data_IF_790236307702
#
_entry.id   IF_790236307702
#
_cell.length_a   1.000
_cell.length_b   1.000
_cell.length_c   1.000
_cell.angle_alpha   90.00
_cell.angle_beta   90.00
_cell.angle_gamma   90.00
#
_symmetry.space_group_name_H-M   'P 1'
#
loop_
_entity.id
_entity.type
_entity.pdbx_description
1 polymer ?
#
# COMPACT_ATOMS: atom_id res chain seq x y z
N UNK A 1 -16.31 -21.35 -9.90
CA UNK A 1 -17.27 -20.45 -9.29
C UNK A 1 -17.20 -19.44 -9.73
N UNK A 2 -16.29 -18.80 -9.72
CA UNK A 2 -16.27 -17.38 -9.80
C UNK A 2 -17.02 -16.82 -11.51
N UNK A 3 -16.14 -17.68 -12.71
CA UNK A 3 -16.63 -17.04 -13.91
C UNK A 3 -17.86 -17.89 -14.27
N UNK A 4 -18.25 -18.94 -13.70
CA UNK A 4 -19.60 -19.72 -13.92
C UNK A 4 -20.84 -18.60 -13.51
N UNK A 5 -20.53 -18.07 -12.48
CA UNK A 5 -21.41 -17.21 -11.36
C UNK A 5 -21.68 -15.87 -12.61
N UNK A 6 -20.65 -15.01 -12.59
CA UNK A 6 -20.60 -13.68 -13.77
C UNK A 6 -21.02 -14.22 -14.99
N UNK A 7 -21.31 -15.64 -15.63
CA UNK A 7 -21.75 -16.20 -17.25
C UNK A 7 -22.62 -16.27 -17.01
N UNK A 8 -23.02 -16.94 -16.00
CA UNK A 8 -24.83 -17.33 -16.01
C UNK A 8 -25.55 -15.86 -15.71
N UNK A 9 -25.27 -15.11 -14.82
CA UNK A 9 -25.62 -13.55 -14.32
C UNK A 9 -26.99 -13.72 -13.85
N UNK A 10 -27.30 -14.61 -12.82
CA UNK A 10 -28.62 -14.76 -11.87
C UNK A 10 -29.47 -13.60 -11.70
N UNK A 11 -29.04 -12.61 -11.57
CA UNK A 11 -29.21 -11.59 -10.85
C UNK A 11 -29.55 -10.17 -11.81
N UNK A 12 -30.31 -9.34 -11.68
CA UNK A 12 -30.67 -7.95 -12.38
C UNK A 12 -29.45 -7.06 -12.58
N UNK A 13 -29.15 -7.32 -11.19
CA UNK A 13 -28.01 -6.25 -10.58
C UNK A 13 -27.37 -6.66 -9.51
N UNK A 14 -25.96 -6.25 -8.97
CA UNK A 14 -24.92 -7.34 -7.96
C UNK A 14 -23.87 -8.45 -8.24
N UNK A 15 -24.53 -8.81 -9.59
CA UNK A 15 -23.70 -10.10 -10.09
C UNK A 15 -22.03 -10.05 -9.70
N UNK A 16 -21.19 -9.02 -10.30
CA UNK A 16 -20.05 -8.82 -10.11
C UNK A 16 -19.84 -8.77 -8.67
N UNK A 17 -20.28 -8.22 -7.80
CA UNK A 17 -20.31 -8.25 -6.48
C UNK A 17 -20.22 -9.33 -6.03
N UNK A 18 -21.40 -10.42 -5.98
CA UNK A 18 -21.24 -11.49 -5.84
C UNK A 18 -20.30 -12.40 -5.90
N UNK A 19 -20.09 -12.48 -7.28
CA UNK A 19 -19.05 -13.63 -7.70
C UNK A 19 -17.63 -13.09 -6.91
N UNK A 20 -17.29 -11.80 -7.15
CA UNK A 20 -16.14 -11.78 -5.57
C UNK A 20 -16.21 -12.13 -4.12
N UNK A 21 -17.73 -12.06 -3.65
CA UNK A 21 -17.60 -12.37 -2.42
C UNK A 21 -17.36 -13.74 -2.46
N UNK A 22 -18.20 -14.76 -3.54
CA UNK A 22 -18.08 -16.15 -3.63
C UNK A 22 -16.60 -16.33 -3.41
N UNK A 23 -15.58 -15.83 -4.65
CA UNK A 23 -14.43 -15.98 -4.70
C UNK A 23 -13.68 -15.62 -3.06
N UNK A 24 -14.27 -14.66 -2.63
CA UNK A 24 -13.05 -14.57 -1.10
C UNK A 24 -13.76 -15.76 -0.59
N UNK A 25 -14.82 -16.12 -0.28
CA UNK A 25 -15.18 -17.52 0.56
C UNK A 25 -14.59 -18.71 0.22
N UNK A 26 -14.46 -18.87 -1.30
CA UNK A 26 -13.97 -20.18 -1.66
C UNK A 26 -12.54 -19.77 -1.39
N UNK A 27 -11.83 -18.96 -1.23
CA UNK A 27 -10.48 -18.49 -1.09
C UNK A 27 -10.22 -19.16 0.66
N UNK A 28 -10.87 -18.25 1.14
CA UNK A 28 -11.22 -18.57 2.64
C UNK A 28 -11.13 -20.00 3.12
N UNK A 29 -12.16 -20.75 2.55
CA UNK A 29 -12.42 -22.24 2.96
C UNK A 29 -11.48 -23.09 2.60
N UNK A 30 -10.70 -22.60 1.06
CA UNK A 30 -9.40 -24.00 1.32
C UNK A 30 -8.24 -23.04 1.86
N UNK A 31 -7.94 -21.95 2.47
CA UNK A 31 -6.84 -21.53 3.23
C UNK A 31 -7.24 -22.39 4.59
N UNK A 32 -8.11 -22.51 5.31
CA UNK A 32 -8.51 -23.15 6.09
C UNK A 32 -8.02 -21.93 7.43
N UNK A 33 -8.20 -20.67 6.90
CA UNK A 33 -7.52 -19.53 7.79
C UNK A 33 -8.88 -18.67 7.99
N UNK A 34 -8.86 -18.19 9.25
CA UNK A 34 -9.96 -17.25 9.73
C UNK A 34 -9.61 -15.48 9.69
N UNK A 35 -7.92 -15.14 9.24
CA UNK A 35 -7.44 -14.13 8.94
C UNK A 35 -6.67 -14.24 7.37
N UNK A 36 -7.41 -13.16 6.54
CA UNK A 36 -6.61 -12.90 5.35
C UNK A 36 -6.61 -12.05 5.44
N UNK A 37 -5.01 -11.66 4.80
CA UNK A 37 -4.47 -9.85 4.77
C UNK A 37 -4.65 -9.36 3.55
N UNK A 38 -4.67 -10.19 2.08
CA UNK A 38 -4.99 -9.62 0.98
C UNK A 38 -6.64 -9.56 0.55
N UNK A 39 -6.92 -9.10 -0.81
CA UNK A 39 -8.39 -9.00 -1.44
C UNK A 39 -8.01 -8.95 -2.76
N UNK A 40 -8.78 -10.17 -3.08
CA UNK A 40 -9.02 -10.29 -4.83
C UNK A 40 -10.07 -9.29 -5.20
N UNK A 41 -10.87 -8.94 -4.40
CA UNK A 41 -11.75 -7.99 -4.39
C UNK A 41 -11.41 -6.66 -4.76
N UNK A 42 -10.61 -6.05 -4.24
CA UNK A 42 -10.16 -4.89 -3.81
C UNK A 42 -9.00 -4.95 -5.52
N UNK A 43 -7.82 -6.05 -6.22
CA UNK A 43 -7.57 -6.13 -6.93
C UNK A 43 -8.07 -6.11 -8.40
N UNK A 44 -9.31 -6.87 -8.24
CA UNK A 44 -10.28 -6.47 -9.73
C UNK A 44 -10.68 -5.65 -10.01
N UNK A 45 -10.75 -4.66 -8.85
CA UNK A 45 -11.26 -3.29 -8.66
C UNK A 45 -10.48 -2.00 -9.19
N UNK A 46 -9.12 -2.37 -9.17
CA UNK A 46 -7.93 -1.45 -9.35
C UNK A 46 -7.75 -1.99 -10.99
N UNK A 47 -8.07 -2.70 -11.47
CA UNK A 47 -7.57 -3.41 -12.65
C UNK A 47 -9.07 -3.73 -13.41
N UNK A 48 -10.20 -3.32 -12.95
CA UNK A 48 -11.83 -3.53 -13.39
C UNK A 48 -11.94 -4.09 -14.81
N UNK A 49 -11.16 -2.84 -16.25
CA UNK A 49 -11.51 -2.41 -17.22
C UNK A 49 -10.21 -4.20 -17.83
N UNK A 50 -9.57 -4.12 -17.66
CA UNK A 50 -8.97 -5.52 -18.40
C UNK A 50 -9.40 -7.31 -18.03
N UNK A 51 -10.14 -6.76 -16.65
CA UNK A 51 -10.73 -8.13 -16.03
C UNK A 51 -12.36 -8.22 -16.26
N UNK A 52 -13.07 -6.97 -16.83
CA UNK A 52 -14.37 -7.19 -17.73
C UNK A 52 -13.99 -7.52 -19.10
N UNK A 53 -12.60 -7.65 -19.54
CA UNK A 53 -12.25 -7.57 -21.21
C UNK A 53 -12.09 -8.79 -21.42
N UNK A 54 -11.74 -9.34 -20.34
CA UNK A 54 -11.02 -10.82 -20.42
C UNK A 54 -12.34 -11.70 -20.20
N UNK A 55 -13.38 -11.53 -19.39
CA UNK A 55 -14.62 -12.47 -19.32
C UNK A 55 -15.41 -12.29 -20.39
N UNK A 56 -15.51 -11.03 -20.74
CA UNK A 56 -16.02 -10.95 -22.14
C UNK A 56 -15.83 -11.66 -23.43
N UNK A 57 -14.35 -11.62 -23.88
CA UNK A 57 -13.56 -12.31 -24.29
C UNK A 57 -13.70 -13.89 -24.53
N UNK A 58 -13.92 -14.41 -23.24
CA UNK A 58 -13.98 -15.47 -22.68
C UNK A 58 -15.32 -16.13 -23.04
N UNK A 59 -16.54 -15.15 -22.39
CA UNK A 59 -17.69 -15.72 -22.62
C UNK A 59 -18.00 -15.54 -24.30
N UNK A 60 -17.59 -14.87 -25.35
CA UNK A 60 -17.65 -14.90 -26.63
C UNK A 60 -17.10 -15.93 -27.30
N UNK A 61 -16.20 -16.74 -26.64
CA UNK A 61 -14.96 -17.20 -27.23
C UNK A 61 -15.48 -18.98 -27.58
N UNK A 62 -14.28 -19.89 -27.87
CA UNK A 62 -14.67 -21.57 -27.68
C UNK A 62 -14.61 -22.32 -26.67
N UNK A 63 -15.05 -21.87 -25.85
CA UNK A 63 -14.88 -22.79 -24.31
C UNK A 63 -13.01 -22.87 -23.59
N UNK A 64 -12.42 -21.88 -24.55
CA UNK A 64 -11.00 -22.18 -23.97
C UNK A 64 -11.23 -20.53 -22.51
N UNK A 65 -11.16 -21.28 -22.00
CA UNK A 65 -10.78 -20.17 -20.30
C UNK A 65 -9.67 -19.90 -20.21
N UNK A 66 -7.94 -20.04 -20.66
CA UNK A 66 -7.20 -20.10 -20.58
C UNK A 66 -6.56 -18.90 -19.92
N UNK A 67 -7.46 -17.87 -20.70
CA UNK A 67 -7.17 -16.32 -20.78
C UNK A 67 -7.28 -16.04 -19.59
N UNK A 68 -8.51 -16.42 -19.18
CA UNK A 68 -9.47 -16.31 -17.79
C UNK A 68 -8.57 -16.40 -16.85
N UNK A 69 -8.28 -17.66 -16.77
CA UNK A 69 -7.49 -18.84 -15.90
C UNK A 69 -6.06 -17.08 -15.46
N UNK A 70 -5.75 -17.40 -16.45
CA UNK A 70 -4.33 -16.24 -16.35
C UNK A 70 -4.33 -15.03 -15.86
N UNK A 71 -5.31 -14.49 -16.23
CA UNK A 71 -5.52 -12.85 -15.81
C UNK A 71 -6.32 -13.43 -13.84
N UNK A 72 -7.31 -14.44 -13.53
CA UNK A 72 -7.28 -14.87 -12.32
C UNK A 72 -5.86 -15.24 -11.89
N UNK A 73 -5.06 -15.74 -11.94
CA UNK A 73 -4.17 -16.03 -11.10
C UNK A 73 -3.25 -14.81 -10.96
N UNK A 74 -2.99 -14.45 -12.32
CA UNK A 74 -2.39 -12.98 -11.90
C UNK A 74 -2.47 -11.89 -11.22
N UNK A 75 -4.24 -11.61 -10.82
CA UNK A 75 -4.69 -10.95 -10.43
C UNK A 75 -4.52 -11.32 -8.59
N UNK A 76 -4.90 -12.64 -8.00
CA UNK A 76 -4.47 -13.55 -7.11
C UNK A 76 -3.19 -13.28 -6.63
N UNK A 77 -2.01 -13.51 -7.30
CA UNK A 77 -0.77 -13.34 -7.09
C UNK A 77 -0.24 -11.71 -6.85
N UNK A 78 -0.87 -10.71 -7.69
CA UNK A 78 -0.93 -9.45 -7.20
C UNK A 78 -1.64 -8.97 -5.50
N UNK A 79 -2.75 -9.75 -5.86
CA UNK A 79 -3.36 -9.19 -4.42
C UNK A 79 -2.25 -9.28 -2.81
N UNK A 80 -1.99 -11.18 -3.44
CA UNK A 80 -0.41 -11.35 -2.09
C UNK A 80 0.16 -10.65 -1.99
N UNK A 81 0.65 -10.01 -3.30
CA UNK A 81 2.27 -9.35 -3.15
C UNK A 81 2.03 -7.90 -2.61
N UNK A 82 0.87 -7.51 -2.56
CA UNK A 82 0.08 -5.91 -2.06
C UNK A 82 0.16 -5.91 -0.92
N UNK A 83 -0.18 -7.54 -0.53
CA UNK A 83 -0.40 -7.50 1.49
C UNK A 83 1.06 -7.83 1.94
N UNK A 84 1.64 -8.65 1.18
CA UNK A 84 2.57 -8.80 1.70
C UNK A 84 3.85 -7.39 1.58
N UNK A 85 4.06 -6.65 0.89
CA UNK A 85 4.68 -4.91 0.45
C UNK A 85 3.96 -4.61 2.01
N UNK A 86 2.43 -4.69 2.25
CA UNK A 86 1.80 -3.70 3.08
C UNK A 86 2.42 -4.43 4.24
N UNK A 87 2.50 -5.15 4.76
CA UNK A 87 2.79 -6.42 5.89
C UNK A 87 3.98 -5.57 6.25
N UNK A 88 5.48 -5.68 5.34
CA UNK A 88 6.61 -5.61 5.97
C UNK A 88 7.06 -4.00 5.67
N UNK A 89 6.19 -2.85 5.16
CA UNK A 89 6.11 -1.54 5.53
C UNK A 89 5.60 -1.06 7.01
N UNK A 90 4.26 -1.53 7.39
CA UNK A 90 3.80 -1.59 8.81
C UNK A 90 4.98 -1.81 10.07
N UNK A 91 5.55 -3.31 9.30
CA UNK A 91 6.42 -3.74 10.49
C UNK A 91 8.07 -2.85 10.78
N UNK A 92 8.21 -2.23 9.43
CA UNK A 92 9.34 -1.45 9.39
C UNK A 92 9.34 -0.04 10.36
N UNK A 93 8.02 0.54 9.71
CA UNK A 93 7.56 1.35 10.71
C UNK A 93 7.47 1.18 11.86
N UNK A 94 6.70 0.48 12.53
CA UNK A 94 6.81 -0.60 14.21
C UNK A 94 7.98 -0.11 14.39
N UNK A 95 9.04 -1.15 14.05
CA UNK A 95 10.66 -1.48 14.69
C UNK A 95 11.20 -0.24 14.46
N UNK A 96 11.02 1.00 13.68
CA UNK A 96 11.65 2.58 13.25
C UNK A 96 10.99 2.99 14.99
N UNK A 97 9.70 2.81 14.91
CA UNK A 97 9.05 3.59 16.12
C UNK A 97 9.68 2.89 17.80
N UNK A 98 9.94 2.14 17.85
CA UNK A 98 10.34 0.91 19.23
C UNK A 98 11.88 1.41 19.15
N UNK A 99 12.67 1.77 18.03
CA UNK A 99 14.05 2.11 18.15
C UNK A 99 13.95 3.46 18.63
N UNK A 100 13.31 4.07 18.29
CA UNK A 100 13.14 6.08 18.84
C UNK A 100 12.81 6.14 19.99
N UNK A 101 11.80 5.31 20.68
CA UNK A 101 10.57 5.06 21.78
C UNK A 101 11.43 5.97 23.23
N UNK A 102 12.92 6.11 23.19
CA UNK A 102 13.17 6.61 24.17
C UNK A 102 13.71 8.52 23.71
N UNK A 103 13.63 8.49 22.88
CA UNK A 103 13.55 10.22 21.83
C UNK A 103 12.47 10.74 21.64
N UNK A 104 12.20 12.40 22.64
CA UNK A 104 11.39 12.93 22.62
C UNK A 104 10.98 13.95 21.24
N UNK A 105 10.01 13.03 21.29
CA UNK A 105 9.80 13.51 19.41
C UNK A 105 8.13 14.93 19.73
N UNK A 106 7.97 15.75 18.98
CA UNK A 106 6.43 16.47 18.81
C UNK A 106 5.62 16.17 18.09
N UNK A 107 4.55 16.58 18.33
CA UNK A 107 3.58 16.00 17.36
C UNK A 107 3.53 16.33 16.16
N UNK A 108 4.06 17.15 15.71
CA UNK A 108 4.84 17.67 14.59
C UNK A 108 5.73 16.92 13.64
N UNK A 109 6.54 17.00 14.58
CA UNK A 109 7.84 15.88 13.96
C UNK A 109 7.35 14.40 13.91
N UNK A 110 6.76 13.59 14.87
CA UNK A 110 5.66 12.51 14.79
C UNK A 110 5.01 12.29 13.15
N UNK A 111 4.03 13.73 12.59
CA UNK A 111 3.81 13.83 11.61
C UNK A 111 4.36 13.20 10.33
N UNK A 112 5.53 14.14 10.39
CA UNK A 112 6.85 14.57 9.08
C UNK A 112 6.92 12.64 9.00
N UNK A 113 7.83 11.95 10.27
CA UNK A 113 8.26 10.69 10.23
C UNK A 113 6.83 10.02 9.69
N UNK A 114 5.75 9.72 9.79
CA UNK A 114 4.78 8.80 9.68
C UNK A 114 4.94 9.01 7.86
N UNK A 115 4.51 10.03 7.69
CA UNK A 115 4.53 10.48 6.06
C UNK A 115 5.71 10.15 5.36
N UNK A 116 6.71 10.53 5.68
CA UNK A 116 8.25 9.79 5.11
C UNK A 116 7.60 8.37 5.13
N UNK A 117 7.41 7.54 6.45
CA UNK A 117 7.71 6.00 6.45
C UNK A 117 6.67 5.65 5.37
N UNK A 118 5.63 6.14 5.41
CA UNK A 118 4.19 5.88 4.37
C UNK A 118 5.03 5.93 2.76
N UNK A 119 5.84 6.43 2.92
CA UNK A 119 6.14 6.69 1.23
C UNK A 119 5.93 7.99 0.84
N UNK A 120 6.28 9.10 1.17
CA UNK A 120 6.41 10.05 0.29
C UNK A 120 6.96 10.31 -1.02
N UNK A 121 5.90 10.24 -1.83
CA UNK A 121 6.63 10.65 -3.25
C UNK A 121 7.25 12.28 -3.76
N UNK A 122 8.44 11.80 -3.90
CA UNK A 122 9.42 13.07 -4.31
C UNK A 122 10.40 13.57 -3.52
N UNK A 123 10.79 14.71 -3.04
CA UNK A 123 11.58 14.69 -2.45
C UNK A 123 11.07 15.81 -1.52
N UNK A 124 11.16 15.58 0.15
CA UNK A 124 10.60 16.10 1.04
C UNK A 124 11.70 17.34 1.38
N UNK A 125 11.21 18.59 1.46
CA UNK A 125 11.83 19.53 1.40
C UNK A 125 11.26 20.48 2.61
N UNK A 126 11.65 21.49 3.33
CA UNK A 126 11.23 22.17 4.60
C UNK A 126 10.00 23.05 4.42
N UNK A 127 9.60 23.34 2.84
CA UNK A 127 8.86 23.66 2.34
C UNK A 127 7.38 23.07 2.14
N UNK A 128 8.00 21.75 1.53
CA UNK A 128 6.88 20.79 1.73
C UNK A 128 6.48 20.51 3.09
N UNK A 129 7.33 20.24 3.71
CA UNK A 129 6.87 19.85 5.38
C UNK A 129 6.12 21.01 5.84
N UNK A 130 6.19 22.33 5.65
CA UNK A 130 5.69 23.84 5.96
C UNK A 130 4.34 23.46 5.44
N UNK A 131 3.85 23.53 4.25
CA UNK A 131 2.57 23.54 3.69
C UNK A 131 2.05 22.13 4.12
N UNK A 132 2.43 20.98 4.58
CA UNK A 132 1.69 19.64 4.50
C UNK A 132 1.31 20.07 6.07
N UNK A 133 2.25 20.61 6.71
CA UNK A 133 2.16 20.93 8.88
C UNK A 133 0.74 21.95 8.79
N UNK A 134 0.73 22.66 7.64
CA UNK A 134 0.24 24.49 7.81
C UNK A 134 0.88 25.13 8.49
N UNK A 135 2.35 25.42 8.98
CA UNK A 135 2.70 25.87 9.46
C UNK A 135 3.75 27.08 8.84
N UNK A 136 4.74 28.02 9.87
CA UNK A 136 5.76 29.04 8.78
C UNK A 136 6.71 27.82 8.74
N UNK A 137 7.31 28.41 7.69
CA UNK A 137 9.02 28.15 7.18
C UNK A 137 9.54 27.39 8.19
N UNK A 138 10.01 29.02 9.29
CA UNK A 138 10.69 28.20 10.36
C UNK A 138 10.60 27.39 11.10
N UNK A 139 8.97 27.20 11.55
CA UNK A 139 8.49 26.09 12.47
C UNK A 139 8.81 24.68 11.66
N UNK A 140 8.66 24.58 9.91
CA UNK A 140 9.35 23.55 9.58
C UNK A 140 10.89 23.48 9.46
N UNK A 141 11.72 24.66 9.29
CA UNK A 141 12.97 24.28 9.42
C UNK A 141 13.90 23.99 10.58
N UNK A 142 12.99 24.45 12.09
CA UNK A 142 13.31 23.73 13.36
C UNK A 142 12.74 22.69 13.66
N UNK A 143 12.05 21.82 13.18
CA UNK A 143 11.46 20.94 13.40
C UNK A 143 12.34 19.88 12.63
N UNK A 144 12.62 19.92 11.21
CA UNK A 144 13.76 19.17 10.38
C UNK A 144 14.96 18.89 11.38
N UNK A 145 15.26 20.59 11.34
CA UNK A 145 16.66 20.06 12.11
C UNK A 145 17.19 19.53 13.57
N UNK A 146 15.62 19.48 14.33
CA UNK A 146 16.13 18.56 15.35
C UNK A 146 15.95 17.86 15.19
N UNK A 147 14.85 16.87 14.39
CA UNK A 147 15.11 15.54 13.97
C UNK A 147 16.71 15.17 13.19
N UNK A 148 17.45 16.35 12.02
CA UNK A 148 18.55 15.85 12.00
C UNK A 148 19.77 15.79 13.08
N UNK A 149 19.48 17.03 14.22
CA UNK A 149 20.06 16.31 15.36
C UNK A 149 20.13 15.30 16.14
N UNK A 150 19.14 14.72 16.19
CA UNK A 150 18.29 13.64 17.13
C UNK A 150 18.56 12.32 16.24
N UNK A 151 19.57 12.70 14.84
CA UNK A 151 19.76 11.31 13.82
C UNK A 151 18.74 10.71 12.80
N UNK A 152 17.17 11.11 13.37
CA UNK A 152 16.16 11.01 13.29
C UNK A 152 15.97 10.64 11.69
N UNK A 153 16.81 11.83 10.78
CA UNK A 153 16.50 12.66 9.52
C UNK A 153 18.06 12.51 8.98
N UNK A 154 18.24 12.57 7.77
CA UNK A 154 19.44 13.02 7.02
C UNK A 154 19.24 13.78 5.78
N UNK A 155 20.04 14.95 5.71
CA UNK A 155 19.88 15.78 4.96
C UNK A 155 20.69 15.30 3.61
N UNK A 156 20.03 14.95 2.41
CA UNK A 156 20.90 14.87 1.20
C UNK A 156 20.59 16.22 0.03
N UNK A 157 21.29 15.88 -0.89
CA UNK A 157 21.62 17.13 -1.47
C UNK A 157 22.09 18.46 -0.78
N UNK A 158 22.51 19.66 -1.94
CA UNK A 158 23.29 21.10 -1.51
C UNK A 158 22.40 22.42 -1.90
N UNK A 159 21.95 23.39 -1.55
CA UNK A 159 21.18 24.42 -2.02
C UNK A 159 20.16 23.94 -2.48
N UNK A 160 19.36 24.86 -3.93
CA UNK A 160 18.14 24.22 -3.85
C UNK A 160 17.39 22.60 -4.14
N UNK A 161 18.52 21.87 -4.31
CA UNK A 161 18.23 20.52 -3.88
C UNK A 161 17.88 19.78 -2.79
N UNK A 162 18.31 20.18 -1.73
CA UNK A 162 18.33 19.92 0.11
C UNK A 162 16.83 19.07 -0.04
N UNK A 163 16.75 18.22 0.37
CA UNK A 163 15.94 17.42 0.73
C UNK A 163 16.59 16.67 2.12
N UNK A 164 15.56 15.70 2.52
CA UNK A 164 15.43 15.03 3.73
C UNK A 164 14.73 13.88 3.69
N UNK A 165 15.22 12.37 4.20
CA UNK A 165 14.81 11.37 4.13
C UNK A 165 15.13 10.76 5.77
N UNK A 166 14.20 9.29 5.91
CA UNK A 166 14.78 9.03 7.18
C UNK A 166 15.97 8.50 7.18
N UNK A 167 16.96 8.34 8.53
CA UNK A 167 18.00 7.86 8.84
C UNK A 167 18.05 6.47 8.94
N UNK A 168 17.83 5.33 8.03
CA UNK A 168 17.62 4.15 7.79
C UNK A 168 18.49 3.31 8.74
N UNK A 169 19.93 3.71 9.03
CA UNK A 169 20.94 3.08 10.13
C UNK A 169 20.50 3.40 11.29
N UNK A 170 19.83 4.05 11.92
CA UNK A 170 19.50 4.33 13.04
C UNK A 170 17.91 3.35 13.45
N UNK A 171 16.95 3.68 12.15
CA UNK A 171 15.78 3.24 12.33
C UNK A 171 15.68 1.54 12.13
N UNK A 172 16.75 0.98 11.51
CA UNK A 172 16.37 -0.21 11.64
C UNK A 172 18.03 -1.33 11.71
N UNK A 173 19.03 -0.51 12.56
CA UNK A 173 19.74 -0.79 12.98
C UNK A 173 19.68 -1.58 14.54
N UNK A 174 19.53 -2.62 14.79
CA UNK A 174 19.40 -4.04 15.65
C UNK A 174 18.77 -4.79 15.50
N UNK A 175 19.02 -6.03 14.08
CA UNK A 175 19.26 -7.44 14.51
C UNK A 175 20.50 -7.73 14.37
#
# INVERSE_FOLDING_TARGET
>A
AHLWFVTLHPFDDGNGRISRAITEYMLAKSENSQFRFYSMSKRIEQNRKNYCDVIERTQKGNLDITGWLICFFDTFFDAISDADNASERLMLKARFWQNIISIDIGAGQRKLINKLLDGFEGKMTSSHWANIRGCSQDTASREVNDLIAKSILIKEGVGRSTHYSINRERGLAAI
#
